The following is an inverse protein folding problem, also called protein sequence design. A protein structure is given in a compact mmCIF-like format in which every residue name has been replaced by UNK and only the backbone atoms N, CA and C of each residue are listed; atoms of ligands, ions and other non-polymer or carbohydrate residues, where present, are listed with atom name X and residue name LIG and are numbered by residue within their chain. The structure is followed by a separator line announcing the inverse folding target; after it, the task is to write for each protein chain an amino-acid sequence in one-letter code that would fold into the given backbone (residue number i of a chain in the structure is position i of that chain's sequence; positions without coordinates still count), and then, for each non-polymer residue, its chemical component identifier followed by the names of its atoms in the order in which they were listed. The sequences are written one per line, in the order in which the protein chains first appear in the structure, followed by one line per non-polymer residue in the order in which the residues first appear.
data_IF_527655159104
#
_entry.id   IF_527655159104
#
_cell.length_a   1.000
_cell.length_b   1.000
_cell.length_c   1.000
_cell.angle_alpha   90.00
_cell.angle_beta   90.00
_cell.angle_gamma   90.00
#
_symmetry.space_group_name_H-M   'P 1'
#
loop_
_entity.id
_entity.type
_entity.pdbx_description
1 polymer ?
#
# COMPACT_ATOMS: atom_id res chain seq x y z
N UNK A 1 -11.93 2.04 -12.12
CA UNK A 1 -11.56 1.51 -13.28
C UNK A 1 -10.79 0.35 -12.82
N UNK A 2 -11.05 -0.98 -13.93
CA UNK A 2 -11.02 -2.55 -13.46
C UNK A 2 -9.49 -2.95 -14.04
N UNK A 3 -8.76 -2.08 -14.56
CA UNK A 3 -7.70 -2.71 -15.80
C UNK A 3 -6.76 -3.35 -14.74
N UNK A 4 -6.57 -3.53 -13.70
CA UNK A 4 -5.25 -3.56 -12.92
C UNK A 4 -4.70 -4.86 -13.00
N UNK A 5 -5.24 -5.56 -13.88
CA UNK A 5 -5.06 -7.04 -14.23
C UNK A 5 -4.29 -7.64 -15.31
N UNK A 6 -4.71 -6.07 -16.60
CA UNK A 6 -4.67 -6.67 -17.81
C UNK A 6 -3.28 -6.09 -18.01
N UNK A 7 -2.45 -4.94 -17.88
CA UNK A 7 -1.22 -4.55 -18.20
C UNK A 7 -0.48 -3.63 -16.62
N UNK A 8 0.45 -3.98 -16.46
CA UNK A 8 1.66 -3.03 -16.24
C UNK A 8 1.54 -1.41 -16.75
N UNK A 9 0.41 -0.77 -15.75
CA UNK A 9 0.13 -0.11 -15.91
C UNK A 9 0.94 1.28 -14.56
N UNK A 10 1.47 1.99 -15.14
CA UNK A 10 2.52 2.90 -14.36
C UNK A 10 1.36 4.54 -14.61
N UNK A 11 0.66 4.78 -13.85
CA UNK A 11 0.10 6.15 -14.06
C UNK A 11 0.81 6.96 -13.52
N UNK A 12 0.90 8.23 -14.53
CA UNK A 12 1.89 9.52 -14.57
C UNK A 12 1.17 10.03 -12.91
N UNK A 13 -0.27 9.77 -12.90
CA UNK A 13 -0.52 10.16 -11.95
C UNK A 13 -0.61 9.55 -10.45
N UNK A 14 0.58 10.09 -9.73
CA UNK A 14 0.73 9.95 -8.03
C UNK A 14 -0.94 9.34 -7.43
N UNK A 15 -2.02 10.38 -7.69
CA UNK A 15 -2.78 10.24 -6.87
C UNK A 15 -3.58 8.35 -7.35
N UNK A 16 -3.74 8.43 -8.74
CA UNK A 16 -4.12 6.98 -8.97
C UNK A 16 -3.66 5.89 -8.07
N UNK A 17 -1.97 6.44 -8.11
CA UNK A 17 -0.74 5.38 -7.87
C UNK A 17 -1.55 4.78 -6.31
N UNK A 18 -1.51 5.97 -5.54
CA UNK A 18 -1.40 5.81 -4.06
C UNK A 18 -2.80 5.56 -3.65
N UNK A 19 -4.22 6.22 -3.73
CA UNK A 19 -5.65 5.55 -3.73
C UNK A 19 -5.36 3.82 -4.25
N UNK A 20 -5.10 3.31 -5.32
CA UNK A 20 -4.61 2.05 -5.84
C UNK A 20 -4.08 0.76 -4.85
N UNK A 21 -3.01 1.79 -5.06
CA UNK A 21 -2.40 0.54 -4.47
C UNK A 21 -2.44 0.31 -2.47
N UNK A 22 -2.51 1.91 -1.73
CA UNK A 22 -3.01 1.71 -0.77
C UNK A 22 -4.66 1.47 -0.29
N UNK A 23 -5.20 1.15 -0.94
CA UNK A 23 -6.17 0.43 -0.54
C UNK A 23 -6.40 -1.12 -1.00
N UNK A 24 -5.51 -1.62 -1.57
CA UNK A 24 -5.53 -3.14 -2.09
C UNK A 24 -4.37 -3.39 -1.00
N UNK A 25 -3.14 -2.80 -0.83
CA UNK A 25 -2.02 -3.14 0.53
C UNK A 25 -3.02 -3.26 1.89
N UNK A 26 -3.83 -2.33 1.82
CA UNK A 26 -4.54 -2.13 3.35
C UNK A 26 -5.81 -3.43 3.43
N UNK A 27 -6.31 -3.83 2.43
CA UNK A 27 -7.13 -4.97 2.29
C UNK A 27 -6.22 -6.05 2.91
N UNK A 28 -4.69 -6.39 1.74
CA UNK A 28 -3.80 -7.51 1.96
C UNK A 28 -3.48 -7.43 3.79
N UNK A 29 -2.96 -6.33 4.44
CA UNK A 29 -2.56 -6.15 5.30
C UNK A 29 -3.49 -7.01 6.29
N UNK A 30 -4.72 -6.62 6.26
CA UNK A 30 -6.08 -7.55 7.39
C UNK A 30 -6.26 -8.97 6.74
N UNK A 31 -6.02 -8.83 5.48
CA UNK A 31 -6.95 -10.22 5.07
C UNK A 31 -5.63 -11.53 5.29
N UNK A 32 -4.34 -11.00 4.73
CA UNK A 32 -3.61 -12.72 4.67
C UNK A 32 -3.21 -12.94 5.68
N UNK A 33 -3.15 -14.37 6.11
CA UNK A 33 -2.28 -15.19 6.86
C UNK A 33 -1.38 -14.31 7.21
N UNK A 34 -0.72 -14.77 8.83
CA UNK A 34 0.38 -13.50 9.11
C UNK A 34 1.46 -14.18 8.43
N UNK A 35 2.00 -15.38 8.63
CA UNK A 35 3.03 -16.19 7.49
C UNK A 35 3.30 -15.83 6.16
N UNK A 36 2.08 -15.17 5.97
CA UNK A 36 2.03 -14.68 4.24
C UNK A 36 2.55 -12.96 4.30
N UNK A 37 3.01 -11.98 5.23
CA UNK A 37 2.93 -11.16 5.44
C UNK A 37 4.35 -10.90 5.24
N UNK A 38 5.58 -11.63 5.18
CA UNK A 38 6.55 -12.02 5.38
C UNK A 38 6.80 -12.39 3.98
N UNK A 39 6.37 -12.54 3.04
CA UNK A 39 6.52 -12.90 1.66
C UNK A 39 7.20 -11.48 0.67
N UNK A 40 8.29 -11.73 -0.05
CA UNK A 40 9.07 -10.82 -0.41
C UNK A 40 8.33 -9.70 -1.97
N UNK A 41 7.11 -10.23 -1.76
CA UNK A 41 6.33 -9.26 -3.09
C UNK A 41 5.71 -8.45 -1.68
N UNK A 42 5.17 -8.73 -0.71
CA UNK A 42 4.29 -8.33 0.30
C UNK A 42 5.53 -7.17 0.97
N UNK A 43 6.71 -7.27 1.23
CA UNK A 43 7.69 -6.30 1.35
C UNK A 43 7.81 -5.41 0.60
N UNK A 44 8.49 -5.42 -0.80
CA UNK A 44 8.53 -4.56 -1.79
C UNK A 44 7.34 -3.85 -1.97
N UNK A 45 6.21 -3.96 -1.46
CA UNK A 45 4.31 -3.80 -1.73
C UNK A 45 4.38 -2.30 -0.97
N UNK A 46 4.94 -2.88 0.06
CA UNK A 46 5.24 -1.89 1.95
C UNK A 46 6.38 -1.17 1.28
N UNK A 47 7.22 -1.57 1.00
CA UNK A 47 8.21 -0.49 0.39
C UNK A 47 8.20 1.14 -0.10
N UNK A 48 6.99 0.07 -1.06
CA UNK A 48 7.43 1.10 -2.93
C UNK A 48 6.52 1.80 -2.32
N UNK A 49 5.25 1.89 -1.27
CA UNK A 49 4.12 2.35 -0.64
C UNK A 49 4.54 3.28 0.53
N UNK A 50 5.65 3.18 1.04
CA UNK A 50 6.13 4.56 1.76
C UNK A 50 7.66 5.02 1.37
N UNK A 51 7.86 4.77 -0.09
CA UNK A 51 8.50 5.65 -0.76
C UNK A 51 7.20 6.53 -1.22
N UNK A 52 6.18 5.66 -1.83
CA UNK A 52 5.45 6.82 -3.00
C UNK A 52 4.75 8.14 -1.66
N UNK A 53 4.36 7.33 -0.60
CA UNK A 53 4.30 8.79 0.71
C UNK A 53 4.78 9.63 1.10
N UNK A 54 6.04 9.36 0.96
CA UNK A 54 7.29 10.26 1.07
C UNK A 54 7.28 11.50 0.00
N UNK A 55 7.41 10.91 -1.03
CA UNK A 55 7.89 11.40 -2.23
C UNK A 55 5.92 12.48 -2.48
N UNK A 56 5.13 11.86 -2.00
CA UNK A 56 3.55 12.95 -1.74
C UNK A 56 3.42 13.98 -0.54
N UNK A 57 4.83 13.89 0.26
CA UNK A 57 5.14 15.05 1.27
C UNK A 57 4.65 15.91 1.21
N UNK A 58 5.05 16.96 0.04
CA UNK A 58 4.56 17.85 -0.18
C UNK A 58 3.81 18.53 -1.22
N UNK A 59 2.81 17.67 -1.48
CA UNK A 59 1.71 17.87 -2.25
C UNK A 59 0.25 17.56 -1.63
N UNK A 60 -0.47 18.56 -2.03
CA UNK A 60 -1.98 17.92 -1.54
C UNK A 60 -2.71 16.74 -2.12
N UNK A 61 -3.05 15.92 -1.81
CA UNK A 61 -3.50 14.77 -1.84
C UNK A 61 -4.59 14.44 -1.05
N UNK A 62 -5.57 13.66 -2.20
CA UNK A 62 -7.02 13.51 -1.40
C UNK A 62 -6.98 12.51 0.38
N UNK A 63 -7.30 13.10 1.34
CA UNK A 63 -6.83 12.47 2.33
C UNK A 63 -7.82 11.13 2.41
N UNK A 64 -8.48 10.62 1.92
CA UNK A 64 -8.42 8.99 1.81
C UNK A 64 -7.37 8.38 1.30
N UNK A 65 -6.71 8.40 0.06
CA UNK A 65 -5.67 7.83 -0.17
C UNK A 65 -4.86 8.03 0.61
N UNK A 66 -4.36 8.75 1.28
CA UNK A 66 -3.40 8.67 2.06
C UNK A 66 -3.58 8.14 3.45
N UNK A 67 -5.08 7.96 3.87
CA UNK A 67 -5.23 7.36 4.84
C UNK A 67 -4.85 5.56 4.63
N UNK A 68 -5.16 5.51 3.83
CA UNK A 68 -5.33 3.54 3.70
C UNK A 68 -4.10 3.35 3.38
N UNK A 69 -3.25 4.52 2.51
CA UNK A 69 -1.90 4.26 2.71
C UNK A 69 -1.13 4.11 3.89
N UNK A 70 -1.17 4.88 4.48
CA UNK A 70 -0.61 5.18 6.18
C UNK A 70 -1.10 3.91 7.15
N UNK A 71 -2.36 3.80 7.09
CA UNK A 71 -3.54 2.88 7.74
C UNK A 71 -2.97 1.25 7.53
N UNK A 72 -2.57 1.33 6.27
CA UNK A 72 -2.50 -0.37 5.53
C UNK A 72 -0.89 -0.58 5.97
N UNK A 73 -0.12 0.46 6.09
CA UNK A 73 1.31 0.29 6.56
C UNK A 73 1.49 -0.31 8.23
N UNK A 74 0.52 0.74 8.84
CA UNK A 74 0.47 0.34 10.35
C UNK A 74 0.24 -0.53 10.79
N UNK A 75 -0.75 -1.43 10.17
CA UNK A 75 -1.57 -2.72 10.43
C UNK A 75 -0.62 -3.65 9.95
N UNK A 76 0.25 -3.81 8.61
CA UNK A 76 1.10 -4.27 8.53
C UNK A 76 2.34 -4.40 9.80
N UNK A 77 2.89 -3.43 9.99
CA UNK A 77 3.44 -3.10 10.94
C UNK A 77 3.43 -3.87 12.41
N UNK A 78 2.33 -3.59 12.83
CA UNK A 78 1.48 -3.53 14.06
C UNK A 78 1.80 -5.68 13.84
N UNK A 79 1.52 -6.18 12.74
CA UNK A 79 0.98 -7.95 13.06
C UNK A 79 2.46 -8.16 12.51
N UNK A 80 3.66 -7.70 12.13
CA UNK A 80 4.76 -8.18 12.17
C UNK A 80 5.46 -8.12 12.91
N UNK A 81 5.46 -6.88 14.12
CA UNK A 81 5.98 -6.99 15.21
C UNK A 81 5.25 -7.87 16.35
N UNK A 82 3.58 -7.97 16.22
CA UNK A 82 2.96 -8.54 16.91
C UNK A 82 3.04 -10.57 16.81
N UNK A 83 4.03 -10.91 16.37
CA UNK A 83 4.56 -12.24 15.64
C UNK A 83 5.41 -12.38 17.06
N UNK A 84 4.73 -13.20 17.58
CA UNK A 84 5.91 -13.97 19.10
C UNK A 84 7.37 -14.20 18.63
#
# INVERSE_FOLDING_TARGET
STQFFERPASSIDVFAKLSSSGHIFEFLAVALPAERLREPWVLRAADRLAITLEQTADIDIECGALYHAAHGLLLYRNRLCQSP
#
